data_IF_467130860010
#
_entry.id   IF_467130860010
#
_cell.length_a   1.000
_cell.length_b   1.000
_cell.length_c   1.000
_cell.angle_alpha   90.00
_cell.angle_beta   90.00
_cell.angle_gamma   90.00
#
_symmetry.space_group_name_H-M   'P 1'
#
loop_
_entity.id
_entity.type
_entity.pdbx_description
1 polymer ?
#
# COMPACT_ATOMS: atom_id res chain seq x y z
N UNK A 1 31.63 -32.21 3.58
CA UNK A 1 32.30 -30.98 3.38
C UNK A 1 33.07 -30.17 4.47
N UNK A 2 32.67 -29.46 5.00
CA UNK A 2 33.19 -28.77 6.53
C UNK A 2 33.21 -30.03 7.63
N UNK A 3 32.57 -30.83 7.72
CA UNK A 3 32.81 -32.18 8.50
C UNK A 3 34.39 -32.60 8.16
N UNK A 4 34.66 -33.47 6.95
CA UNK A 4 35.88 -33.35 6.30
C UNK A 4 37.06 -32.68 6.94
N UNK A 5 36.79 -31.37 6.69
CA UNK A 5 38.01 -30.51 7.45
C UNK A 5 38.00 -30.05 8.83
N UNK A 6 37.18 -30.43 9.95
CA UNK A 6 37.29 -30.39 10.95
C UNK A 6 37.95 -31.95 11.77
N UNK A 7 38.08 -32.88 11.06
CA UNK A 7 38.67 -34.09 11.08
C UNK A 7 39.88 -34.12 10.77
N UNK A 8 40.69 -33.25 9.83
CA UNK A 8 41.77 -33.50 9.03
C UNK A 8 43.13 -33.19 10.06
N UNK A 9 44.27 -33.82 9.77
CA UNK A 9 45.07 -34.04 10.22
C UNK A 9 46.17 -33.28 10.43
N UNK A 10 45.95 -31.89 9.09
CA UNK A 10 46.86 -30.79 8.87
C UNK A 10 46.00 -29.42 9.93
N UNK A 11 47.25 -28.84 10.67
CA UNK A 11 46.56 -28.05 11.68
C UNK A 11 45.85 -27.19 11.09
N UNK A 12 45.99 -26.65 9.81
CA UNK A 12 45.80 -25.21 9.34
C UNK A 12 44.29 -25.72 8.46
N UNK A 13 44.02 -26.69 7.63
CA UNK A 13 43.08 -27.35 7.37
C UNK A 13 41.66 -27.39 8.38
N UNK A 14 42.26 -28.06 9.42
CA UNK A 14 41.82 -28.06 10.73
C UNK A 14 41.20 -26.38 11.42
N UNK A 15 41.71 -25.57 11.68
CA UNK A 15 41.56 -24.12 11.78
C UNK A 15 40.52 -23.36 10.94
N UNK A 16 40.94 -23.59 9.64
CA UNK A 16 39.62 -23.15 8.70
C UNK A 16 38.61 -23.75 8.85
N UNK A 17 38.57 -24.96 8.88
CA UNK A 17 37.12 -25.57 9.51
C UNK A 17 36.44 -25.57 10.43
N UNK A 18 37.44 -25.19 11.72
CA UNK A 18 36.57 -24.52 12.53
C UNK A 18 36.08 -23.37 12.45
N UNK A 19 36.73 -22.19 11.67
CA UNK A 19 36.57 -21.11 11.17
C UNK A 19 34.96 -21.20 10.13
N UNK A 20 35.28 -22.04 9.35
CA UNK A 20 33.91 -21.70 8.65
C UNK A 20 32.79 -22.49 9.43
N UNK A 21 32.78 -23.76 10.53
CA UNK A 21 31.90 -23.92 11.26
C UNK A 21 31.13 -22.78 11.91
N UNK A 22 31.98 -21.44 12.57
CA UNK A 22 31.72 -20.57 13.18
C UNK A 22 31.02 -19.25 12.18
N UNK A 23 31.33 -19.15 10.98
CA UNK A 23 31.07 -18.23 10.28
C UNK A 23 29.16 -18.62 8.99
N UNK A 24 29.39 -20.27 8.92
CA UNK A 24 28.26 -20.95 7.80
C UNK A 24 27.22 -20.84 8.99
N UNK A 25 25.74 -19.92 8.22
CA UNK A 25 24.58 -20.78 8.41
C UNK A 25 24.48 -21.59 9.55
N UNK A 26 23.55 -21.30 10.95
CA UNK A 26 22.76 -22.65 11.24
C UNK A 26 21.80 -23.22 10.70
N UNK A 27 21.22 -24.24 11.07
CA UNK A 27 20.23 -24.28 10.62
C UNK A 27 18.62 -23.89 10.72
N UNK A 28 18.73 -23.50 11.98
CA UNK A 28 17.27 -22.52 12.17
C UNK A 28 17.29 -21.20 11.81
N UNK A 29 18.95 -20.86 11.48
CA UNK A 29 19.12 -19.41 10.55
C UNK A 29 18.90 -19.38 9.26
N UNK A 30 19.22 -20.43 8.46
CA UNK A 30 18.56 -21.26 7.36
C UNK A 30 17.05 -21.21 6.96
N UNK A 31 15.78 -21.61 8.18
CA UNK A 31 14.95 -21.54 8.33
C UNK A 31 14.09 -20.16 8.03
N UNK A 32 15.19 -19.73 9.35
CA UNK A 32 14.78 -18.05 8.99
C UNK A 32 14.61 -17.48 7.86
N UNK A 33 15.40 -17.61 7.68
CA UNK A 33 15.82 -16.71 6.11
C UNK A 33 14.48 -17.09 4.97
N UNK A 34 14.62 -18.90 4.92
CA UNK A 34 13.40 -19.56 4.24
C UNK A 34 11.84 -18.85 4.59
N UNK A 35 11.51 -19.03 6.02
CA UNK A 35 10.60 -18.19 6.09
C UNK A 35 10.56 -15.93 5.97
N UNK A 36 11.40 -15.98 5.58
CA UNK A 36 11.33 -13.99 5.52
C UNK A 36 11.10 -14.04 4.44
N UNK A 37 12.01 -14.98 3.52
CA UNK A 37 11.35 -14.42 1.84
C UNK A 37 10.52 -14.31 1.34
N UNK A 38 8.37 -14.86 1.95
CA UNK A 38 7.95 -15.15 1.29
C UNK A 38 7.02 -13.69 1.73
N UNK A 39 7.53 -12.90 3.14
CA UNK A 39 7.02 -11.85 3.39
C UNK A 39 7.94 -10.57 2.74
N UNK A 40 9.20 -10.89 2.48
CA UNK A 40 9.95 -9.64 1.29
C UNK A 40 9.94 -10.10 0.41
N UNK A 41 8.80 -11.01 0.03
CA UNK A 41 8.55 -10.96 -1.57
C UNK A 41 7.33 -10.01 -1.96
N UNK A 42 6.44 -9.89 -1.01
CA UNK A 42 5.52 -9.24 -1.12
C UNK A 42 5.66 -7.72 -1.48
N UNK A 43 6.98 -7.36 -0.77
CA UNK A 43 7.48 -5.31 -0.92
C UNK A 43 8.09 -5.45 -1.90
N UNK A 44 8.72 -6.79 -2.99
CA UNK A 44 9.38 -6.51 -3.89
C UNK A 44 8.80 -6.67 -5.36
N UNK A 45 7.13 -7.43 -5.07
CA UNK A 45 6.54 -7.33 -6.37
C UNK A 45 5.72 -5.68 -6.09
N UNK A 46 5.65 -5.13 -4.90
CA UNK A 46 5.18 -3.97 -4.81
C UNK A 46 5.81 -3.16 -5.17
N UNK A 47 7.43 -3.15 -5.47
CA UNK A 47 8.27 -1.86 -5.87
C UNK A 47 8.18 -2.34 -7.05
N UNK A 48 7.93 -3.50 -7.52
CA UNK A 48 8.72 -4.02 -9.20
C UNK A 48 7.11 -3.23 -10.17
N UNK A 49 6.03 -2.90 -9.23
CA UNK A 49 4.85 -3.01 -10.01
C UNK A 49 4.54 -1.28 -10.13
N UNK A 50 5.49 -0.47 -8.96
CA UNK A 50 5.66 1.18 -8.72
C UNK A 50 6.51 1.73 -10.06
N UNK A 51 7.74 0.77 -9.92
CA UNK A 51 8.53 0.96 -10.87
C UNK A 51 8.19 0.99 -12.35
N UNK A 52 7.35 0.48 -12.95
CA UNK A 52 6.60 0.46 -13.98
C UNK A 52 5.63 0.90 -14.37
N UNK A 53 5.23 1.91 -13.10
CA UNK A 53 4.31 2.84 -13.78
C UNK A 53 4.36 3.92 -13.65
N UNK A 54 4.31 4.91 -15.27
CA UNK A 54 4.46 6.27 -14.97
C UNK A 54 3.89 7.00 -13.76
N UNK A 55 2.88 6.81 -12.94
CA UNK A 55 2.67 7.78 -12.09
C UNK A 55 2.04 6.74 -10.49
N UNK A 56 2.77 6.99 -9.62
CA UNK A 56 2.65 5.85 -9.00
C UNK A 56 1.28 6.75 -7.86
N UNK A 57 0.09 6.91 -7.89
CA UNK A 57 -0.82 7.56 -7.60
C UNK A 57 -1.00 6.87 -6.20
N UNK A 58 -1.71 7.66 -5.73
CA UNK A 58 -1.99 7.28 -4.01
C UNK A 58 -3.69 6.33 -4.38
N UNK A 59 -4.60 5.79 -5.29
CA UNK A 59 -5.52 5.25 -5.45
C UNK A 59 -4.76 3.87 -6.11
N UNK A 60 -3.38 3.75 -6.68
CA UNK A 60 -2.47 2.61 -6.57
C UNK A 60 -1.73 1.65 -5.76
N UNK A 61 -1.16 2.92 -4.94
CA UNK A 61 -0.28 3.23 -3.27
C UNK A 61 -1.51 1.76 -2.64
N UNK A 62 -2.42 2.32 -2.08
CA UNK A 62 -3.39 1.78 -1.46
C UNK A 62 -3.85 0.62 -1.15
N UNK A 63 -4.38 0.28 -2.43
CA UNK A 63 -4.43 -1.49 -2.16
C UNK A 63 -3.05 -2.26 -2.42
N UNK A 64 -1.96 -1.71 -2.54
CA UNK A 64 -0.61 -2.22 -2.61
C UNK A 64 -0.27 -2.27 -0.88
N UNK A 65 -0.82 -1.19 -0.24
CA UNK A 65 -0.20 -1.31 0.79
C UNK A 65 -1.04 -2.13 1.77
N UNK A 66 -2.27 -2.03 1.63
CA UNK A 66 -3.07 -3.36 1.99
C UNK A 66 -3.06 -4.89 1.89
N UNK A 67 -3.03 -4.99 0.94
CA UNK A 67 -2.13 -6.25 0.40
C UNK A 67 -0.86 -6.70 1.61
N UNK A 68 -0.17 -5.66 1.79
CA UNK A 68 1.69 -6.06 2.40
C UNK A 68 0.51 -5.98 4.06
N UNK A 69 -0.06 -4.61 4.39
CA UNK A 69 -0.84 -5.29 5.58
C UNK A 69 -1.33 -6.48 6.10
N UNK A 70 -1.98 -6.80 5.02
CA UNK A 70 -2.81 -8.69 4.96
C UNK A 70 -1.72 -9.37 5.30
N UNK A 71 -0.67 -9.62 4.07
CA UNK A 71 0.48 -10.55 4.84
C UNK A 71 1.57 -10.91 5.79
N UNK A 72 1.55 -9.66 6.58
CA UNK A 72 2.19 -9.00 7.33
C UNK A 72 1.47 -9.50 9.03
N UNK A 73 0.35 -9.02 9.05
CA UNK A 73 -0.74 -9.21 9.88
C UNK A 73 -0.97 -10.32 10.59
N UNK A 74 0.08 -10.81 11.82
CA UNK A 74 -0.30 -12.07 13.00
C UNK A 74 -0.97 -11.79 13.89
N UNK A 75 -2.03 -12.88 13.90
CA UNK A 75 -3.39 -13.59 14.86
C UNK A 75 -2.86 -13.50 15.91
N UNK A 76 -1.91 -12.99 16.33
CA UNK A 76 -1.39 -12.76 18.11
C UNK A 76 -0.58 -11.84 18.39
N UNK A 77 -1.12 -10.37 18.40
CA UNK A 77 -0.54 -8.96 18.78
C UNK A 77 -0.22 -9.06 20.72
N UNK A 78 1.11 -8.94 20.72
CA UNK A 78 1.78 -8.78 21.92
C UNK A 78 2.82 -7.57 22.03
N UNK A 79 2.01 -6.67 22.50
CA UNK A 79 2.57 -4.69 22.05
C UNK A 79 4.30 -4.83 22.85
N UNK A 80 4.62 -5.43 23.61
CA UNK A 80 5.86 -5.73 24.59
C UNK A 80 6.99 -6.04 24.10
N UNK A 81 7.77 -5.10 23.88
CA UNK A 81 9.60 -5.56 23.44
C UNK A 81 9.61 -5.07 21.92
N UNK A 82 10.06 -4.35 21.49
CA UNK A 82 11.01 -3.84 20.30
C UNK A 82 11.79 -2.67 20.71
N UNK A 83 12.54 -3.47 21.53
CA UNK A 83 14.42 -3.29 21.76
C UNK A 83 15.08 -2.88 20.08
N UNK A 84 16.15 -2.04 20.01
CA UNK A 84 17.00 -1.65 18.78
C UNK A 84 17.65 -3.18 18.39
N UNK A 85 17.66 -3.39 17.28
CA UNK A 85 18.32 -4.19 17.16
C UNK A 85 19.71 -4.38 16.95
N UNK A 86 20.64 -5.07 17.42
CA UNK A 86 21.96 -5.05 17.04
C UNK A 86 22.36 -6.17 16.02
N UNK A 87 22.97 -5.48 14.93
CA UNK A 87 22.86 -6.13 13.80
C UNK A 87 24.36 -7.48 13.71
N UNK A 88 25.04 -6.93 15.03
CA UNK A 88 26.61 -7.70 15.29
C UNK A 88 26.63 -8.88 16.26
N UNK A 89 25.87 -9.33 16.78
CA UNK A 89 25.01 -10.81 17.30
C UNK A 89 24.28 -11.89 16.83
N UNK A 90 24.87 -13.00 17.22
CA UNK A 90 23.84 -14.17 17.12
C UNK A 90 22.73 -14.03 17.36
N UNK A 91 21.63 -13.91 16.19
CA UNK A 91 20.41 -13.45 16.88
C UNK A 91 19.49 -14.85 16.84
N UNK A 92 18.68 -14.62 18.21
CA UNK A 92 18.12 -15.71 18.82
C UNK A 92 16.98 -15.86 17.82
N UNK A 93 17.11 -17.02 16.73
CA UNK A 93 15.67 -17.22 15.77
C UNK A 93 14.79 -17.49 16.60
N UNK A 94 14.55 -17.26 17.79
CA UNK A 94 12.66 -17.15 17.95
C UNK A 94 12.01 -17.05 18.06
N UNK A 95 11.19 -16.91 17.36
CA UNK A 95 10.06 -15.71 16.57
C UNK A 95 10.24 -14.98 16.20
N UNK A 96 11.27 -14.98 15.58
CA UNK A 96 11.94 -14.31 14.71
C UNK A 96 11.20 -13.49 13.39
N UNK A 97 10.14 -14.52 12.75
CA UNK A 97 9.39 -14.39 12.11
C UNK A 97 8.47 -13.56 12.70
N UNK A 98 7.53 -13.57 14.00
CA UNK A 98 6.81 -12.53 14.54
C UNK A 98 7.09 -11.23 14.61
N UNK A 99 8.41 -11.59 15.04
CA UNK A 99 9.21 -9.63 15.63
C UNK A 99 9.27 -8.70 14.13
N UNK A 100 9.61 -9.77 13.47
CA UNK A 100 10.03 -8.98 11.79
C UNK A 100 8.16 -8.54 11.45
N UNK A 101 7.48 -9.67 11.23
CA UNK A 101 6.03 -9.01 11.49
C UNK A 101 5.45 -8.12 12.00
N UNK A 102 5.47 -8.02 13.11
CA UNK A 102 5.27 -6.73 14.05
C UNK A 102 5.82 -5.66 13.89
N UNK A 103 7.27 -5.85 13.57
CA UNK A 103 8.16 -4.27 13.43
C UNK A 103 7.48 -3.94 12.13
N UNK A 104 7.15 -4.54 10.67
CA UNK A 104 6.76 -4.44 9.40
C UNK A 104 5.82 -3.85 9.65
N UNK A 105 4.69 -4.02 10.26
CA UNK A 105 2.99 -3.71 10.87
C UNK A 105 3.09 -2.58 10.95
N UNK A 106 4.45 -1.90 12.05
CA UNK A 106 4.52 -1.08 12.91
C UNK A 106 4.51 0.10 12.07
N UNK A 107 6.01 -0.06 11.48
CA UNK A 107 6.29 0.66 10.55
C UNK A 107 5.52 0.93 9.15
N UNK A 108 4.30 0.08 8.83
CA UNK A 108 3.63 0.65 7.52
C UNK A 108 2.52 1.37 8.09
N UNK A 109 2.12 1.29 9.74
CA UNK A 109 1.54 2.31 10.07
C UNK A 109 1.63 3.30 10.16
N UNK A 110 3.20 3.03 10.96
CA UNK A 110 3.62 4.65 11.42
C UNK A 110 4.19 6.14 10.24
N UNK A 111 4.74 4.76 8.97
CA UNK A 111 4.92 6.07 7.24
C UNK A 111 3.78 6.25 6.59
N UNK A 112 2.73 5.18 6.75
CA UNK A 112 1.42 4.88 5.54
C UNK A 112 0.12 5.64 6.49
N UNK A 113 0.68 6.21 7.37
CA UNK A 113 -0.53 6.73 7.93
C UNK A 113 -1.25 7.98 7.13
N UNK A 114 -1.74 7.73 5.76
CA UNK A 114 -2.45 8.41 5.04
C UNK A 114 -3.77 7.95 5.59
N UNK A 115 -5.29 9.01 5.93
CA UNK A 115 -6.38 9.12 6.38
C UNK A 115 -7.16 7.59 5.38
N UNK A 116 -7.09 7.09 6.15
CA UNK A 116 -7.85 6.01 5.56
C UNK A 116 -9.41 6.27 4.38
N UNK A 117 -9.86 7.22 4.78
CA UNK A 117 -10.52 8.65 4.32
C UNK A 117 -10.71 8.99 2.99
N UNK A 118 -8.89 9.57 3.05
CA UNK A 118 -8.77 9.94 1.73
C UNK A 118 -8.07 8.98 0.80
N UNK A 119 -7.61 8.27 1.22
CA UNK A 119 -7.14 6.69 0.41
C UNK A 119 -7.73 5.73 -0.35
N UNK A 120 -8.91 5.84 0.52
CA UNK A 120 -10.48 5.15 -0.03
C UNK A 120 -11.23 6.08 -0.99
N UNK A 121 -11.38 7.18 -1.00
CA UNK A 121 -11.92 8.14 -1.51
C UNK A 121 -10.94 8.48 -2.95
N UNK A 122 -9.96 8.29 -2.61
CA UNK A 122 -8.63 8.86 -4.22
C UNK A 122 -8.57 7.12 -5.30
N UNK A 123 -8.70 6.00 -4.69
CA UNK A 123 -9.46 4.70 -4.81
C UNK A 123 -10.19 4.87 -5.53
N UNK A 124 -11.46 4.94 -5.09
CA UNK A 124 -13.03 5.23 -5.54
C UNK A 124 -13.07 6.18 -6.47
N UNK A 125 -12.48 7.17 -6.88
CA UNK A 125 -12.05 8.50 -7.54
C UNK A 125 -11.57 7.69 -9.10
N UNK A 126 -10.77 6.82 -9.28
CA UNK A 126 -9.61 5.75 -10.06
C UNK A 126 -10.58 4.86 -10.93
N UNK A 127 -10.92 4.94 -11.84
CA UNK A 127 -11.62 3.85 -12.66
C UNK A 127 -11.12 2.64 -12.60
N UNK A 128 -9.89 2.55 -12.42
CA UNK A 128 -9.18 1.03 -12.52
C UNK A 128 -9.80 0.60 -11.31
N UNK A 129 -9.92 0.91 -10.09
CA UNK A 129 -10.37 0.21 -9.08
C UNK A 129 -11.39 0.82 -7.89
N UNK A 130 -12.44 0.97 -8.60
CA UNK A 130 -13.90 1.69 -8.82
C UNK A 130 -14.43 0.33 -7.54
N UNK A 131 -14.44 -0.70 -8.22
CA UNK A 131 -15.42 -2.05 -7.30
C UNK A 131 -14.99 -2.28 -5.81
N UNK A 132 -13.80 -1.56 -5.52
CA UNK A 132 -13.57 -1.75 -4.25
C UNK A 132 -13.06 -3.24 -3.51
N UNK A 133 -12.83 -3.92 -4.83
CA UNK A 133 -12.88 -5.58 -4.27
C UNK A 133 -11.70 -5.95 -3.36
N UNK A 134 -10.81 -5.27 -3.04
CA UNK A 134 -9.72 -5.47 -2.02
C UNK A 134 -10.47 -4.94 -0.85
N UNK A 135 -11.72 -4.18 -0.28
CA UNK A 135 -12.04 -3.92 1.11
C UNK A 135 -13.60 -4.64 1.40
N UNK A 136 -13.51 -5.13 2.60
CA UNK A 136 -15.01 -5.53 2.78
C UNK A 136 -16.03 -4.88 2.15
N UNK A 137 -17.15 -5.40 1.52
CA UNK A 137 -18.50 -4.73 1.27
C UNK A 137 -19.29 -4.15 2.12
N UNK A 138 -18.62 -4.22 3.98
CA UNK A 138 -19.62 -3.84 5.09
C UNK A 138 -18.89 -1.86 4.77
N UNK A 139 -17.84 -1.43 4.26
CA UNK A 139 -17.18 -0.18 4.44
C UNK A 139 -17.25 0.61 3.23
N UNK A 140 -18.45 -0.17 2.02
CA UNK A 140 -18.17 0.64 0.72
C UNK A 140 -19.68 2.02 1.10
N UNK A 141 -20.63 1.60 1.81
CA UNK A 141 -21.31 2.33 1.76
C UNK A 141 -20.86 3.75 2.58
N UNK A 142 -20.24 3.69 3.44
CA UNK A 142 -19.49 4.40 4.90
C UNK A 142 -18.41 6.05 3.57
N UNK A 143 -17.98 4.57 2.95
CA UNK A 143 -17.04 5.68 1.89
C UNK A 143 -17.64 6.40 0.67
N UNK A 144 -19.04 5.65 -0.03
CA UNK A 144 -19.65 6.33 -0.93
C UNK A 144 -20.23 7.33 -0.08
N UNK A 145 -20.70 7.30 1.03
CA UNK A 145 -21.28 8.89 1.74
C UNK A 145 -20.51 10.29 1.92
N UNK A 146 -19.19 9.21 2.20
CA UNK A 146 -17.87 10.07 2.42
C UNK A 146 -17.75 10.98 0.95
N UNK A 147 -17.56 10.19 0.13
CA UNK A 147 -17.37 10.90 -1.50
C UNK A 147 -18.62 11.94 -1.69
N UNK A 148 -19.78 11.68 -1.42
CA UNK A 148 -20.86 12.78 -1.36
C UNK A 148 -21.06 13.80 -0.83
N UNK A 149 -20.61 13.73 0.70
CA UNK A 149 -20.46 14.64 1.54
C UNK A 149 -19.11 15.63 0.83
N UNK A 150 -18.06 15.06 0.83
CA UNK A 150 -16.69 15.95 0.29
C UNK A 150 -17.48 16.47 -1.22
N UNK A 151 -17.70 16.08 -2.28
CA UNK A 151 -18.31 16.26 -3.51
C UNK A 151 -19.29 17.75 -2.89
N UNK A 152 -20.26 17.68 -2.36
CA UNK A 152 -21.40 18.31 -2.21
C UNK A 152 -20.74 19.77 -1.31
N UNK A 153 -19.65 19.83 -0.32
CA UNK A 153 -19.19 20.55 -0.36
C UNK A 153 -18.41 21.33 -1.13
N UNK A 154 -17.23 20.87 -1.68
CA UNK A 154 -16.42 21.40 -2.75
C UNK A 154 -17.78 22.20 -3.90
N UNK A 155 -18.51 21.57 -4.28
CA UNK A 155 -19.67 22.23 -5.61
C UNK A 155 -20.05 23.35 -4.39
N UNK A 156 -20.55 23.97 -3.47
CA UNK A 156 -20.82 24.53 -2.69
C UNK A 156 -19.96 26.03 -2.81
N UNK A 157 -18.39 25.55 -2.23
CA UNK A 157 -17.14 26.43 -2.47
C UNK A 157 -17.01 26.79 -3.81
N UNK A 158 -17.06 26.04 -4.98
CA UNK A 158 -16.88 26.55 -6.31
C UNK A 158 -18.20 27.25 -6.64
N UNK A 159 -19.44 26.93 -6.20
CA UNK A 159 -20.58 28.22 -6.70
C UNK A 159 -20.10 29.43 -6.16
N UNK A 160 -19.81 29.69 -5.03
CA UNK A 160 -19.49 30.66 -4.15
C UNK A 160 -18.05 31.42 -4.55
N UNK A 161 -17.93 30.91 -5.02
CA UNK A 161 -16.67 31.48 -6.32
C UNK A 161 -16.84 32.31 -7.12
N UNK A 162 -17.57 31.38 -8.11
CA UNK A 162 -18.11 31.59 -9.72
C UNK A 162 -18.72 32.67 -9.59
N UNK A 163 -19.55 33.20 -8.34
CA UNK A 163 -21.00 34.19 -8.13
C UNK A 163 -19.94 35.52 -7.94
N UNK A 164 -18.99 35.48 -6.96
CA UNK A 164 -17.72 36.30 -6.75
C UNK A 164 -16.90 36.84 -8.44
N UNK A 165 -16.53 35.63 -8.88
CA UNK A 165 -16.63 35.91 -10.67
C UNK A 165 -17.61 36.32 -11.49
N UNK A 166 -18.18 36.14 -11.44
CA UNK A 166 -19.61 35.98 -12.37
C UNK A 166 -19.99 37.70 -12.01
N UNK A 167 -19.86 38.62 -10.98
CA UNK A 167 -19.82 39.93 -10.40
C UNK A 167 -19.37 40.82 -11.15
N UNK A 168 -17.63 40.18 -11.54
CA UNK A 168 -16.95 40.55 -12.29
C UNK A 168 -16.50 40.94 -14.00
N UNK A 169 -17.33 39.54 -14.60
CA UNK A 169 -16.90 39.90 -15.86
C UNK A 169 -18.57 38.89 -16.88
N UNK A 170 -19.38 40.17 -16.99
CA UNK A 170 -20.65 39.66 -17.84
C UNK A 170 -20.22 39.66 -19.00
N UNK A 171 -19.69 38.62 -19.67
CA UNK A 171 -19.41 37.82 -20.90
C UNK A 171 -20.42 37.30 -21.12
N UNK A 172 -21.39 37.68 -22.19
CA UNK A 172 -21.78 37.01 -23.23
C UNK A 172 -22.86 35.76 -22.00
N UNK A 173 -23.69 35.75 -21.72
CA UNK A 173 -24.88 34.42 -21.12
C UNK A 173 -25.77 34.26 -22.73
N UNK A 174 -25.69 34.77 -23.76
CA UNK A 174 -26.37 34.19 -24.36
C UNK A 174 -25.43 32.66 -25.65
N UNK A 175 -24.53 32.95 -25.82
CA UNK A 175 -23.15 31.78 -26.10
C UNK A 175 -23.46 30.77 -24.49
N UNK A 176 -23.45 31.20 -23.42
CA UNK A 176 -23.27 30.16 -22.41
C UNK A 176 -25.02 29.73 -21.53
N UNK A 177 -25.94 30.18 -22.45
CA UNK A 177 -26.98 29.10 -22.68
C UNK A 177 -27.12 28.35 -23.54
N UNK A 178 -26.64 29.08 -25.14
CA UNK A 178 -26.97 27.95 -26.04
C UNK A 178 -25.86 26.62 -25.65
N UNK A 179 -25.52 26.21 -24.48
CA UNK A 179 -24.17 25.44 -24.44
C UNK A 179 -24.98 24.97 -23.43
N UNK A 180 -25.70 25.13 -22.61
CA UNK A 180 -26.22 24.94 -21.13
C UNK A 180 -27.57 24.18 -21.33
N UNK A 181 -26.97 22.59 -21.87
CA UNK A 181 -28.21 21.54 -22.04
C UNK A 181 -28.56 21.45 -20.72
N UNK A 182 -29.65 21.24 -20.83
CA UNK A 182 -30.95 21.34 -19.38
C UNK A 182 -30.65 19.41 -19.12
N UNK A 183 -29.68 19.22 -18.62
CA UNK A 183 -29.48 17.83 -17.80
C UNK A 183 -30.61 18.27 -16.88
N UNK A 184 -30.82 17.13 -16.29
CA UNK A 184 -31.66 17.12 -15.01
C UNK A 184 -30.83 16.56 -14.51
N UNK A 185 -30.54 17.75 -13.25
CA UNK A 185 -29.52 17.39 -12.28
C UNK A 185 -29.41 16.30 -11.20
N UNK A 186 -29.38 14.99 -11.74
CA UNK A 186 -28.86 13.49 -11.81
C UNK A 186 -28.07 14.28 -10.46
N UNK A 187 -28.11 13.41 -9.50
CA UNK A 187 -26.47 12.97 -8.74
C UNK A 187 -25.55 12.68 -9.46
N UNK A 188 -24.81 13.70 -9.77
CA UNK A 188 -23.55 13.27 -10.57
C UNK A 188 -22.34 12.31 -9.70
N UNK A 189 -22.72 12.26 -8.17
CA UNK A 189 -21.97 11.37 -7.54
C UNK A 189 -22.19 9.57 -8.20
N UNK A 190 -23.69 9.68 -7.97
CA UNK A 190 -24.70 7.97 -8.65
C UNK A 190 -24.49 8.17 -10.24
N UNK A 191 -23.91 8.93 -10.61
CA UNK A 191 -24.32 8.91 -12.41
C UNK A 191 -22.44 8.29 -12.44
N UNK A 192 -21.71 9.15 -12.01
CA UNK A 192 -20.04 8.71 -12.05
C UNK A 192 -19.90 6.98 -11.25
N UNK A 193 -20.88 7.16 -10.37
CA UNK A 193 -20.75 5.24 -9.91
C UNK A 193 -20.68 4.35 -10.16
N UNK A 194 -22.03 4.76 -11.41
CA UNK A 194 -22.64 3.67 -12.71
C UNK A 194 -21.89 3.64 -13.78
N UNK A 195 -20.61 4.40 -13.69
CA UNK A 195 -20.20 4.08 -15.03
C UNK A 195 -18.66 2.82 -14.93
N UNK A 196 -18.47 2.02 -15.57
CA UNK A 196 -18.14 0.75 -15.80
C UNK A 196 -16.60 0.98 -15.21
N UNK A 197 -15.81 -0.29 -14.38
CA UNK A 197 -14.29 -0.40 -14.13
C UNK A 197 -13.67 -0.79 -15.37
N UNK A 198 -12.76 0.09 -15.41
CA UNK A 198 -11.68 0.19 -16.89
C UNK A 198 -10.30 -0.96 -17.11
N UNK A 199 -10.36 -1.90 -17.14
CA UNK A 199 -8.91 -2.45 -17.08
C UNK A 199 -7.68 -1.71 -17.05
N UNK A 200 -6.77 -2.19 -16.34
CA UNK A 200 -5.70 -1.64 -16.31
C UNK A 200 -4.72 -1.11 -17.95
N UNK A 201 -4.71 -2.32 -18.64
CA UNK A 201 -4.21 -2.26 -20.36
C UNK A 201 -5.64 -0.98 -21.07
N UNK A 202 -6.40 -0.66 -20.36
CA UNK A 202 -7.70 0.49 -21.09
C UNK A 202 -7.28 1.97 -20.91
N UNK A 203 -6.66 2.10 -19.75
CA UNK A 203 -6.28 3.29 -18.97
C UNK A 203 -4.86 3.65 -19.96
N UNK A 204 -5.68 5.21 -20.31
CA UNK A 204 -4.93 6.09 -21.06
C UNK A 204 -3.13 6.88 -20.49
N UNK A 205 -3.38 6.49 -19.71
CA UNK A 205 -2.43 6.73 -18.39
C UNK A 205 -1.19 5.90 -17.57
N UNK A 206 -1.68 4.58 -18.33
CA UNK A 206 -0.48 3.80 -18.05
C UNK A 206 1.01 4.01 -18.04
#
# INVERSE_FOLDING_TARGET
>A
MIIALYIDSDKQTKNDGKWLKDINLIKDEWNAISELVPILESFANATELSDNSQYVIVSFMYPTINIIIRSVKSSNFNINEVGAVKINTLQDCKNLILKVKNALYEFIIYYWNILKDYGLIAILLDSRYKSLSFIFSEFHNDIYLKLRSIYNEKKLEYSKQKKKYHEKYLINLLLASMFSRKYECGDEVTEYLRVEEISFSECPFN
#
